data_IF_002578750617
#
_entry.id   IF_002578750617
#
_cell.length_a   1.000
_cell.length_b   1.000
_cell.length_c   1.000
_cell.angle_alpha   90.00
_cell.angle_beta   90.00
_cell.angle_gamma   90.00
#
_symmetry.space_group_name_H-M   'P 1'
#
loop_
_entity.id
_entity.type
_entity.pdbx_description
1 polymer ?
#
# COMPACT_ATOMS: atom_id res chain seq x y z
N UNK A 1 -2.57 -12.38 2.20
CA UNK A 1 -2.00 -13.18 0.86
C UNK A 1 -0.59 -12.43 1.49
N UNK A 2 0.45 -12.78 1.59
CA UNK A 2 1.81 -12.14 1.82
C UNK A 2 2.59 -12.12 0.52
N UNK A 3 3.21 -10.82 0.15
CA UNK A 3 4.03 -10.60 -1.16
C UNK A 3 5.15 -11.37 -0.04
N UNK A 4 6.05 -12.15 -0.58
CA UNK A 4 7.45 -12.77 -0.64
C UNK A 4 8.32 -12.14 -1.49
N UNK A 5 9.85 -12.42 -1.30
CA UNK A 5 10.70 -11.89 -2.08
C UNK A 5 10.88 -12.32 -3.08
N UNK A 6 10.67 -12.40 -4.50
CA UNK A 6 10.69 -12.80 -5.66
C UNK A 6 9.22 -13.66 -6.30
N UNK A 7 8.21 -13.09 -5.85
CA UNK A 7 6.53 -12.81 -6.40
C UNK A 7 6.54 -12.11 -7.58
N UNK A 8 7.15 -11.35 -7.73
CA UNK A 8 7.32 -10.56 -9.31
C UNK A 8 7.83 -11.39 -10.30
N UNK A 9 8.68 -12.31 -9.54
CA UNK A 9 10.01 -13.08 -10.90
C UNK A 9 8.78 -14.58 -11.07
N UNK A 10 8.02 -14.98 -10.48
CA UNK A 10 7.46 -16.64 -10.06
C UNK A 10 5.93 -16.28 -11.37
N UNK A 11 6.00 -17.34 -11.66
CA UNK A 11 4.74 -17.77 -12.32
C UNK A 11 3.54 -18.17 -11.55
N UNK A 12 2.53 -17.96 -10.92
CA UNK A 12 1.60 -18.70 -10.03
C UNK A 12 1.35 -17.43 -9.33
N UNK A 13 0.89 -18.28 -8.05
CA UNK A 13 -0.12 -17.24 -7.32
C UNK A 13 0.42 -15.95 -6.85
N UNK A 14 2.07 -15.54 -6.74
CA UNK A 14 2.54 -13.94 -6.82
C UNK A 14 1.66 -13.32 -7.55
N UNK A 15 2.05 -13.26 -8.76
CA UNK A 15 1.27 -12.89 -10.11
C UNK A 15 0.31 -11.84 -9.79
N UNK A 16 -0.77 -13.48 -9.73
CA UNK A 16 -2.32 -13.31 -9.56
C UNK A 16 -2.46 -12.40 -8.24
N UNK A 17 -1.91 -12.69 -7.29
CA UNK A 17 -1.72 -11.65 -6.30
C UNK A 17 -1.64 -9.88 -6.80
N UNK A 18 -0.12 -9.71 -7.38
CA UNK A 18 -0.21 -8.54 -7.44
C UNK A 18 -1.33 -7.94 -8.78
N UNK A 19 -1.71 -8.85 -9.25
CA UNK A 19 -2.92 -8.45 -10.40
C UNK A 19 -3.95 -7.83 -9.61
N UNK A 20 -4.42 -8.42 -8.20
CA UNK A 20 -5.46 -8.01 -7.86
C UNK A 20 -4.95 -6.48 -7.23
N UNK A 21 -3.95 -6.47 -6.73
CA UNK A 21 -3.36 -5.01 -6.34
C UNK A 21 -3.14 -4.05 -7.23
N UNK A 22 -3.28 -4.21 -8.71
CA UNK A 22 -3.58 -3.48 -9.31
C UNK A 22 -5.00 -3.00 -9.63
N UNK A 23 -6.43 -3.68 -9.22
CA UNK A 23 -7.47 -3.27 -9.26
C UNK A 23 -7.88 -2.36 -8.23
N UNK A 24 -6.97 -2.27 -7.03
CA UNK A 24 -7.07 -1.10 -5.84
C UNK A 24 -6.89 -0.01 -6.34
N UNK A 25 -7.67 1.07 -5.38
CA UNK A 25 -7.26 2.43 -5.40
C UNK A 25 -5.89 3.16 -4.70
N UNK A 26 -6.37 2.49 -3.30
CA UNK A 26 -4.97 2.44 -2.22
C UNK A 26 -4.50 1.13 -1.58
N UNK A 27 -3.31 0.79 -0.89
CA UNK A 27 -2.88 -0.62 -0.30
C UNK A 27 -2.95 0.34 0.39
N UNK A 28 -2.83 -0.93 1.77
CA UNK A 28 -2.54 -0.76 2.92
C UNK A 28 -1.60 -2.18 3.33
N UNK A 29 -0.21 -1.69 3.77
CA UNK A 29 0.82 -2.53 4.09
C UNK A 29 0.92 -2.93 5.27
N UNK A 30 0.29 -4.03 5.71
CA UNK A 30 0.09 -4.21 6.95
C UNK A 30 1.64 -4.80 7.66
N UNK A 31 2.36 -4.10 8.44
CA UNK A 31 3.87 -5.05 9.05
C UNK A 31 3.87 -5.03 10.39
N UNK A 32 4.62 -6.59 10.68
CA UNK A 32 4.93 -7.05 12.18
C UNK A 32 5.47 -6.23 12.72
N UNK A 33 4.98 -5.35 14.27
CA UNK A 33 6.17 -4.59 15.14
C UNK A 33 5.71 -5.34 16.09
N UNK A 34 5.73 -6.79 16.60
CA UNK A 34 6.03 -7.26 17.66
C UNK A 34 6.96 -8.51 17.67
N UNK A 35 7.97 -8.68 19.02
CA UNK A 35 8.41 -10.28 18.74
C UNK A 35 7.46 -11.18 19.22
N UNK A 36 7.81 -12.34 19.32
CA UNK A 36 7.08 -13.74 18.99
C UNK A 36 7.93 -14.74 18.79
N UNK A 37 8.03 -15.66 20.14
CA UNK A 37 8.79 -16.90 20.03
C UNK A 37 7.98 -18.08 18.89
N UNK A 38 6.80 -18.00 18.62
CA UNK A 38 5.96 -19.10 18.07
C UNK A 38 5.91 -18.16 16.50
N UNK A 39 6.16 -17.04 16.24
CA UNK A 39 6.04 -16.78 14.89
C UNK A 39 7.38 -16.71 14.13
N UNK A 40 7.49 -18.05 13.20
CA UNK A 40 9.15 -17.61 12.99
C UNK A 40 9.03 -16.61 11.01
N UNK A 41 9.64 -15.55 11.48
CA UNK A 41 10.00 -14.69 10.14
C UNK A 41 10.18 -15.67 9.16
N UNK A 42 9.69 -15.03 8.22
CA UNK A 42 9.85 -16.21 6.93
C UNK A 42 11.46 -16.16 6.16
N UNK A 43 12.52 -15.46 6.83
CA UNK A 43 13.46 -15.98 6.51
C UNK A 43 14.59 -16.17 7.70
N UNK A 44 13.95 -16.31 9.08
CA UNK A 44 14.67 -16.98 10.18
C UNK A 44 15.01 -15.72 10.72
N UNK A 45 14.77 -14.58 10.62
CA UNK A 45 15.58 -13.14 10.43
C UNK A 45 14.99 -12.56 12.12
N UNK A 46 15.33 -11.79 12.84
CA UNK A 46 14.88 -10.99 14.46
C UNK A 46 13.78 -10.12 13.21
N UNK A 47 12.75 -9.54 13.71
CA UNK A 47 11.59 -8.56 13.96
C UNK A 47 12.63 -7.37 12.74
N UNK A 48 12.44 -7.11 11.63
CA UNK A 48 12.76 -5.71 11.40
C UNK A 48 11.78 -5.68 10.56
N UNK A 49 10.58 -4.48 10.68
CA UNK A 49 9.47 -3.73 10.13
C UNK A 49 10.00 -2.74 9.23
N UNK A 50 11.08 -1.72 9.11
CA UNK A 50 12.04 -1.13 8.10
C UNK A 50 12.44 -2.03 6.45
N UNK A 51 13.03 -3.48 7.01
CA UNK A 51 13.64 -4.42 5.83
C UNK A 51 12.25 -4.57 5.39
N UNK A 52 11.36 -5.35 6.06
CA UNK A 52 9.97 -5.90 5.80
C UNK A 52 9.37 -4.85 4.46
N UNK A 53 8.82 -3.78 5.45
CA UNK A 53 8.53 -2.33 4.05
C UNK A 53 9.54 -2.47 3.04
N UNK A 54 10.64 -2.52 3.06
CA UNK A 54 11.30 -2.02 1.62
C UNK A 54 11.23 -3.47 0.85
N UNK A 55 11.55 -4.37 1.12
CA UNK A 55 11.89 -5.80 0.30
C UNK A 55 10.25 -5.93 -0.47
N UNK A 56 9.04 -5.78 0.48
CA UNK A 56 7.40 -5.33 -0.59
C UNK A 56 7.44 -4.42 -1.35
N UNK A 57 8.44 -2.86 -1.40
CA UNK A 57 8.43 -1.96 -2.21
C UNK A 57 9.06 -2.32 -3.12
N UNK A 58 9.95 -3.16 -3.14
CA UNK A 58 11.01 -3.85 -4.17
C UNK A 58 10.31 -4.60 -5.01
N UNK A 59 9.15 -5.25 -4.45
CA UNK A 59 8.72 -6.25 -5.43
C UNK A 59 7.46 -5.89 -6.11
N UNK A 60 7.05 -4.50 -5.34
CA UNK A 60 5.94 -3.83 -6.29
C UNK A 60 6.66 -3.21 -7.47
N UNK A 61 8.04 -2.44 -7.06
CA UNK A 61 8.05 -1.42 -7.86
C UNK A 61 8.99 -2.72 -9.42
N UNK A 62 9.30 -3.91 -9.18
CA UNK A 62 9.85 -4.93 -10.19
C UNK A 62 8.58 -5.44 -10.35
N UNK A 63 7.47 -5.52 -10.18
CA UNK A 63 6.57 -6.01 -11.14
C UNK A 63 5.56 -4.52 -12.03
N UNK A 64 5.99 -3.50 -11.35
CA UNK A 64 5.80 -2.49 -12.10
C UNK A 64 6.45 -2.55 -13.78
N UNK A 65 7.66 -2.62 -13.25
CA UNK A 65 9.31 -2.79 -14.58
C UNK A 65 8.86 -3.21 -15.39
N UNK A 66 8.30 -4.32 -14.93
CA UNK A 66 7.75 -5.63 -16.47
C UNK A 66 6.44 -5.13 -17.07
N UNK A 67 5.47 -4.04 -16.14
CA UNK A 67 4.98 -4.03 -16.85
C UNK A 67 5.43 -3.28 -18.16
N UNK A 68 5.99 -2.16 -17.35
CA UNK A 68 6.61 -0.56 -18.30
C UNK A 68 7.53 -1.52 -19.22
N UNK A 69 8.33 -2.43 -18.90
CA UNK A 69 8.93 -3.12 -20.41
C UNK A 69 8.34 -3.56 -21.12
N UNK A 70 7.17 -4.10 -20.87
CA UNK A 70 6.39 -5.16 -21.51
C UNK A 70 5.40 -3.88 -22.67
N UNK A 71 5.24 -3.28 -22.29
CA UNK A 71 4.31 -1.87 -22.37
C UNK A 71 4.63 -0.91 -23.62
N UNK A 72 6.35 -0.79 -23.58
CA UNK A 72 7.44 0.04 -24.21
C UNK A 72 7.98 -0.87 -25.66
N UNK A 73 7.95 -1.92 -25.08
CA UNK A 73 8.25 -3.15 -26.67
C UNK A 73 7.35 -2.44 -27.69
N UNK A 74 5.71 -2.66 -27.13
CA UNK A 74 4.79 -2.84 -28.47
C UNK A 74 4.48 -0.75 -28.78
N UNK A 75 4.71 -0.34 -27.77
CA UNK A 75 4.27 0.99 -28.19
C UNK A 75 5.70 2.27 -29.01
N UNK A 76 6.79 1.62 -28.87
CA UNK A 76 7.94 2.16 -29.26
C UNK A 76 7.66 1.64 -31.01
N UNK A 77 7.60 0.58 -31.62
CA UNK A 77 7.87 -0.01 -32.48
C UNK A 77 6.62 0.81 -33.62
N UNK A 78 5.42 1.35 -32.55
CA UNK A 78 4.19 1.74 -33.02
C UNK A 78 4.61 3.36 -33.40
N UNK A 79 5.25 3.65 -32.07
CA UNK A 79 5.52 5.63 -32.54
C UNK A 79 6.66 5.76 -33.34
N UNK A 80 7.35 4.47 -34.07
CA UNK A 80 8.62 5.14 -34.63
C UNK A 80 8.13 4.80 -36.30
N UNK A 81 6.86 3.41 -36.82
CA UNK A 81 6.22 3.68 -37.64
C UNK A 81 4.93 5.25 -37.82
N UNK A 82 4.48 5.33 -37.34
CA UNK A 82 3.44 6.19 -37.26
C UNK A 82 3.43 7.99 -36.63
N UNK A 83 4.48 7.54 -35.97
CA UNK A 83 5.24 9.34 -35.74
C UNK A 83 3.81 10.26 -35.25
N UNK A 84 3.07 9.54 -34.59
CA UNK A 84 2.11 10.32 -34.18
C UNK A 84 2.10 10.88 -31.99
N UNK A 85 1.62 12.26 -32.27
CA UNK A 85 1.99 12.55 -30.77
C UNK A 85 1.50 12.20 -29.52
N UNK A 86 0.52 10.94 -29.66
CA UNK A 86 0.06 10.37 -28.60
C UNK A 86 0.68 8.82 -28.31
N UNK A 87 1.57 8.35 -29.15
CA UNK A 87 2.48 7.37 -29.36
C UNK A 87 3.74 8.05 -28.64
N UNK A 88 4.06 8.99 -29.25
CA UNK A 88 5.30 9.60 -28.55
C UNK A 88 5.47 9.92 -27.34
N UNK A 89 4.28 10.57 -27.22
CA UNK A 89 3.81 11.08 -25.38
C UNK A 89 3.59 9.71 -24.38
N UNK A 90 3.38 8.68 -25.27
CA UNK A 90 3.23 7.31 -24.49
C UNK A 90 4.55 7.29 -24.14
N UNK A 91 5.37 6.57 -25.56
CA UNK A 91 6.40 6.69 -25.18
C UNK A 91 7.69 7.25 -24.36
N UNK A 92 7.76 8.27 -24.45
CA UNK A 92 8.42 9.20 -23.66
C UNK A 92 7.95 9.11 -22.29
N UNK A 93 6.76 9.19 -21.97
CA UNK A 93 6.48 8.64 -20.36
C UNK A 93 6.70 7.33 -19.60
N UNK A 94 6.98 6.54 -20.24
CA UNK A 94 7.30 5.28 -19.99
C UNK A 94 8.62 5.12 -19.84
N UNK A 95 9.49 5.58 -20.86
CA UNK A 95 11.18 6.02 -20.68
C UNK A 95 11.12 7.11 -19.26
N UNK A 96 10.65 7.91 -18.65
CA UNK A 96 10.84 8.59 -17.77
C UNK A 96 10.56 7.25 -16.19
N UNK A 97 9.66 6.51 -16.64
CA UNK A 97 9.02 5.84 -15.93
C UNK A 97 9.93 4.34 -15.77
N UNK A 98 10.49 4.39 -16.24
CA UNK A 98 11.34 3.25 -15.95
C UNK A 98 12.67 3.35 -15.45
N UNK A 99 13.46 5.31 -15.90
CA UNK A 99 14.55 5.26 -15.47
C UNK A 99 13.91 5.83 -13.86
N UNK A 100 13.01 6.19 -13.50
CA UNK A 100 12.76 6.53 -11.97
C UNK A 100 12.69 4.92 -11.38
N UNK A 101 11.87 4.13 -11.58
CA UNK A 101 11.89 3.10 -11.08
C UNK A 101 12.87 2.13 -11.33
N UNK A 102 14.11 1.88 -11.55
CA UNK A 102 15.67 1.85 -11.76
C UNK A 102 16.13 2.57 -10.81
N UNK A 103 16.18 3.49 -10.71
CA UNK A 103 16.29 4.30 -9.77
C UNK A 103 15.77 4.55 -8.20
N UNK A 104 15.21 3.36 -8.23
CA UNK A 104 14.01 3.16 -6.93
C UNK A 104 13.48 4.47 -6.48
N UNK A 105 12.73 4.96 -7.52
CA UNK A 105 12.20 6.04 -7.04
C UNK A 105 10.70 5.64 -7.72
N UNK A 106 9.61 5.71 -6.76
CA UNK A 106 8.10 5.12 -6.79
C UNK A 106 7.55 6.11 -8.57
N UNK A 107 6.66 5.45 -8.79
CA UNK A 107 5.81 5.69 -10.23
C UNK A 107 5.76 7.35 -9.74
N UNK A 108 4.63 6.99 -8.47
CA UNK A 108 4.36 8.27 -8.38
C UNK A 108 4.57 9.63 -7.69
N UNK A 109 6.10 9.31 -7.88
CA UNK A 109 7.36 10.76 -7.56
C UNK A 109 8.16 11.13 -7.93
N UNK A 110 7.58 10.38 -9.55
CA UNK A 110 8.23 10.89 -11.12
C UNK A 110 8.08 12.01 -11.63
N UNK A 111 8.48 12.71 -12.02
CA UNK A 111 7.50 13.99 -12.78
C UNK A 111 8.05 13.92 -14.16
N UNK A 112 6.26 14.53 -14.22
CA UNK A 112 6.19 13.95 -15.58
C UNK A 112 5.39 15.33 -15.82
N UNK A 113 4.88 15.55 -17.22
CA UNK A 113 4.26 16.81 -17.90
C UNK A 113 3.02 16.42 -18.02
N UNK A 114 2.08 17.21 -18.20
CA UNK A 114 0.37 16.87 -17.88
C UNK A 114 0.00 16.19 -18.90
N UNK A 115 0.35 15.81 -20.23
CA UNK A 115 0.32 14.78 -21.34
C UNK A 115 0.81 13.90 -20.47
N UNK A 116 1.74 13.26 -20.50
CA UNK A 116 2.33 12.25 -19.71
C UNK A 116 1.78 11.42 -18.56
N UNK A 117 1.51 12.50 -17.23
CA UNK A 117 0.81 12.39 -16.31
C UNK A 117 -0.64 11.31 -17.11
N UNK A 118 -1.37 11.61 -18.12
CA UNK A 118 -2.62 11.48 -18.43
C UNK A 118 -2.13 10.02 -19.16
N UNK A 119 -1.36 9.55 -19.78
CA UNK A 119 -1.18 8.35 -20.30
C UNK A 119 -0.61 7.21 -18.71
N UNK A 120 0.15 7.95 -17.63
CA UNK A 120 0.45 7.42 -16.66
C UNK A 120 -0.83 6.85 -16.10
N UNK A 121 -1.76 7.72 -16.19
CA UNK A 121 -3.09 6.51 -15.08
C UNK A 121 -3.63 5.43 -16.03
N UNK A 122 -2.98 5.31 -17.76
CA UNK A 122 -3.88 4.56 -18.14
C UNK A 122 -2.82 3.08 -17.74
N UNK A 123 -1.41 2.92 -17.23
CA UNK A 123 -0.83 1.80 -17.07
C UNK A 123 -1.08 1.42 -15.67
N UNK A 124 -1.95 1.46 -14.88
CA UNK A 124 -2.47 1.06 -13.88
C UNK A 124 -1.09 0.60 -13.45
N UNK A 125 -0.12 1.46 -12.46
CA UNK A 125 1.15 1.16 -11.62
C UNK A 125 1.01 1.00 -10.28
N UNK A 126 1.48 -0.01 -9.79
CA UNK A 126 1.47 -0.44 -7.79
C UNK A 126 1.82 0.72 -7.87
N UNK A 127 2.93 1.21 -7.85
CA UNK A 127 3.46 2.07 -7.21
C UNK A 127 3.05 3.55 -7.30
N UNK A 128 2.11 3.73 -7.87
CA UNK A 128 2.04 4.99 -8.04
C UNK A 128 0.24 5.32 -7.03
N UNK A 129 0.32 4.24 -6.86
CA UNK A 129 -1.01 3.83 -5.53
C UNK A 129 -0.49 4.89 -4.05
N UNK A 130 -1.78 5.22 -3.82
CA UNK A 130 -1.08 5.59 -1.94
C UNK A 130 -0.76 4.75 -1.44
N UNK A 131 -0.62 4.82 -0.40
CA UNK A 131 -0.08 3.90 0.75
C UNK A 131 -0.18 4.00 2.32
N UNK A 132 -1.08 3.33 2.75
CA UNK A 132 -1.16 3.39 4.79
C UNK A 132 -0.30 2.32 5.17
N UNK A 133 0.72 2.69 5.65
CA UNK A 133 1.32 1.92 6.38
C UNK A 133 0.50 1.13 8.15
N UNK A 134 0.50 -0.21 7.98
CA UNK A 134 -0.26 -0.41 9.38
C UNK A 134 0.73 -1.22 10.06
N UNK A 135 1.35 -0.84 11.54
CA UNK A 135 1.77 -1.61 12.21
C UNK A 135 1.62 -2.26 13.05
N UNK A 136 1.04 -3.70 12.75
CA UNK A 136 0.61 -4.83 13.71
C UNK A 136 1.58 -5.04 14.92
N UNK A 137 0.97 -4.46 16.04
CA UNK A 137 1.86 -4.28 18.00
C UNK A 137 0.71 -5.06 17.88
N UNK A 138 1.43 -5.88 19.51
CA UNK A 138 0.55 -6.45 20.76
C UNK A 138 -0.12 -5.51 21.36
N UNK A 139 -0.75 -6.31 22.40
CA UNK A 139 -1.83 -5.56 23.10
C UNK A 139 -1.26 -4.21 23.72
N UNK A 140 -0.16 -4.76 24.69
CA UNK A 140 0.30 -3.40 25.57
C UNK A 140 0.97 -2.36 24.54
N UNK A 141 1.32 -2.36 23.40
CA UNK A 141 1.78 -1.46 22.73
C UNK A 141 0.87 -0.74 21.56
N UNK A 142 -0.65 -1.39 21.60
CA UNK A 142 -2.08 -0.61 21.28
C UNK A 142 -2.05 0.67 21.87
N UNK A 143 -2.06 0.65 23.31
CA UNK A 143 -2.57 2.02 23.82
C UNK A 143 -1.26 2.65 23.78
N UNK A 144 0.21 2.48 23.77
CA UNK A 144 1.25 3.05 23.99
C UNK A 144 2.31 2.97 22.89
N UNK A 145 1.98 3.40 21.21
CA UNK A 145 2.78 2.70 20.45
C UNK A 145 4.00 3.64 20.47
N UNK A 146 4.17 4.68 20.84
CA UNK A 146 5.16 5.39 20.91
C UNK A 146 6.58 4.75 21.70
N UNK A 147 6.17 3.94 22.56
CA UNK A 147 7.05 2.90 23.47
C UNK A 147 7.50 1.94 22.55
N UNK A 148 7.36 1.19 21.41
CA UNK A 148 7.20 0.18 20.48
C UNK A 148 8.20 0.43 19.45
N UNK A 149 9.66 0.06 19.83
CA UNK A 149 10.84 0.52 18.96
C UNK A 149 10.66 0.25 17.21
N UNK A 150 9.67 -1.00 16.93
CA UNK A 150 9.44 -1.41 16.02
C UNK A 150 8.99 -0.90 14.85
N UNK A 151 7.21 -0.42 15.77
CA UNK A 151 6.15 0.75 15.26
C UNK A 151 6.83 2.19 15.00
N UNK A 152 7.70 2.48 16.13
CA UNK A 152 8.38 3.73 15.71
C UNK A 152 9.20 3.69 14.20
N UNK A 153 10.25 2.82 14.29
CA UNK A 153 11.02 2.72 13.21
C UNK A 153 10.04 2.58 11.92
N UNK A 154 8.86 1.76 11.88
CA UNK A 154 7.96 1.77 10.62
C UNK A 154 7.43 2.81 10.36
N UNK A 155 7.05 3.88 11.81
CA UNK A 155 6.22 5.48 11.43
C UNK A 155 7.87 5.99 10.71
N UNK A 156 9.14 6.44 11.42
CA UNK A 156 9.69 6.96 10.50
C UNK A 156 9.85 6.88 9.25
N UNK A 157 9.93 5.54 9.08
CA UNK A 157 10.05 4.97 7.59
C UNK A 157 9.17 5.56 6.98
N UNK A 158 7.32 5.55 7.58
CA UNK A 158 6.46 5.85 6.27
C UNK A 158 6.28 7.64 6.45
N UNK A 159 7.34 8.07 7.25
CA UNK A 159 7.08 9.74 7.20
C UNK A 159 8.11 9.60 5.68
N UNK A 160 8.95 9.08 5.68
CA UNK A 160 10.54 9.38 4.39
C UNK A 160 9.55 8.91 3.27
N UNK A 161 8.26 8.47 3.34
CA UNK A 161 7.81 8.18 2.45
C UNK A 161 5.85 8.53 1.92
N UNK A 162 6.16 9.56 2.39
CA UNK A 162 5.24 10.84 2.54
C UNK A 162 3.72 10.07 2.72
N UNK A 163 3.96 8.89 3.61
CA UNK A 163 2.64 7.84 4.39
C UNK A 163 2.49 8.05 5.55
N UNK A 164 1.13 7.83 5.69
CA UNK A 164 0.73 7.30 7.17
C UNK A 164 1.19 6.42 7.98
N UNK A 165 1.72 5.77 9.10
CA UNK A 165 1.49 4.91 9.40
C UNK A 165 0.60 4.95 10.62
N UNK A 166 -0.42 3.40 10.92
CA UNK A 166 -1.39 3.25 11.90
C UNK A 166 -0.91 1.92 12.80
N UNK A 167 -0.90 2.16 14.12
CA UNK A 167 -0.72 1.18 14.87
C UNK A 167 -2.09 0.76 15.23
N UNK A 168 -2.50 -1.04 15.11
CA UNK A 168 -3.30 -1.89 14.92
C UNK A 168 -2.80 -3.25 15.72
N UNK A 169 -3.47 -3.70 16.81
CA UNK A 169 -3.35 -5.18 17.26
C UNK A 169 -4.64 -5.94 16.59
N UNK A 170 -3.77 -6.77 15.80
CA UNK A 170 -4.71 -7.92 15.01
C UNK A 170 -5.31 -8.50 16.01
N UNK A 171 -4.52 -9.49 17.23
CA UNK A 171 -5.37 -9.59 18.49
C UNK A 171 -6.12 -8.96 18.55
N UNK A 172 -6.39 -8.44 19.34
CA UNK A 172 -7.17 -7.50 19.90
C UNK A 172 -8.55 -6.83 19.06
N UNK A 173 -8.25 -6.61 18.14
CA UNK A 173 -9.27 -6.60 16.30
C UNK A 173 -10.10 -8.14 16.46
N UNK A 174 -9.17 -8.80 16.63
CA UNK A 174 -10.15 -10.60 16.78
C UNK A 174 -11.52 -10.60 18.06
N UNK A 175 -10.45 -10.32 19.00
CA UNK A 175 -11.35 -10.24 20.21
C UNK A 175 -12.47 -9.46 20.33
N UNK A 176 -12.30 -8.17 20.11
CA UNK A 176 -13.10 -6.95 20.24
C UNK A 176 -14.21 -7.32 18.93
N UNK A 177 -13.91 -8.30 17.87
CA UNK A 177 -14.85 -8.48 17.12
C UNK A 177 -16.10 -9.56 17.65
N UNK A 178 -15.62 -10.58 18.66
CA UNK A 178 -16.58 -11.32 19.26
C UNK A 178 -17.46 -10.88 20.48
N UNK A 179 -16.87 -9.01 21.36
CA UNK A 179 -17.78 -8.78 21.75
C UNK A 179 -18.73 -8.08 21.69
N UNK A 180 -20.41 -8.02 22.20
CA UNK A 180 -21.04 -6.99 22.27
C UNK A 180 -20.72 -5.53 22.12
N UNK A 181 -21.21 -5.03 21.42
CA UNK A 181 -21.30 -3.44 21.16
C UNK A 181 -20.52 -2.94 22.79
N UNK A 182 -21.33 -2.71 23.67
CA UNK A 182 -21.50 -2.24 24.95
C UNK A 182 -19.73 -2.34 25.83
N UNK A 183 -19.56 -4.41 25.92
CA UNK A 183 -18.46 -4.12 26.40
C UNK A 183 -17.18 -3.58 25.58
N UNK A 184 -17.59 -3.65 24.09
CA UNK A 184 -16.46 -2.96 23.25
C UNK A 184 -16.05 -1.84 23.67
N UNK A 185 -16.96 -1.10 23.26
CA UNK A 185 -17.13 0.30 24.01
C UNK A 185 -16.52 0.66 25.30
N UNK A 186 -16.80 0.10 26.06
CA UNK A 186 -15.88 -0.13 27.51
C UNK A 186 -14.20 -0.60 27.39
N UNK A 187 -14.34 -1.65 27.16
CA UNK A 187 -12.69 -2.06 26.61
C UNK A 187 -11.70 -0.78 26.07
N UNK A 188 -12.46 -0.08 25.06
CA UNK A 188 -12.31 0.64 24.23
C UNK A 188 -11.37 1.62 25.25
N UNK A 189 -12.50 2.01 25.78
CA UNK A 189 -12.36 3.04 27.16
C UNK A 189 -11.52 2.72 27.92
N UNK A 190 -11.19 1.63 28.40
CA UNK A 190 -9.86 2.13 29.42
C UNK A 190 -8.90 1.84 28.45
N UNK A 191 -8.49 1.70 27.21
CA UNK A 191 -7.66 1.60 26.57
C UNK A 191 -7.17 3.14 26.08
N UNK A 192 -8.37 4.08 26.49
CA UNK A 192 -7.77 5.36 26.49
C UNK A 192 -8.15 6.09 24.60
N UNK A 193 -9.12 4.69 24.00
CA UNK A 193 -9.30 5.66 22.66
C UNK A 193 -10.91 5.17 22.58
N UNK A 194 -11.63 5.63 21.85
CA UNK A 194 -13.07 5.40 21.31
C UNK A 194 -12.52 3.95 19.66
N UNK A 195 -11.81 3.81 18.95
CA UNK A 195 -11.93 3.77 18.10
C UNK A 195 -11.14 2.59 17.74
N UNK A 196 -11.32 1.66 17.19
CA UNK A 196 -10.90 0.21 16.81
C UNK A 196 -9.89 0.73 15.93
N UNK A 197 -8.90 -0.18 15.59
CA UNK A 197 -7.79 -0.27 14.33
C UNK A 197 -7.97 0.30 13.25
N UNK A 198 -9.34 -1.12 13.08
CA UNK A 198 -10.38 -0.53 11.82
C UNK A 198 -11.09 0.42 11.50
N UNK A 199 -11.67 0.94 12.56
CA UNK A 199 -12.45 2.31 12.14
C UNK A 199 -11.01 3.53 12.02
N UNK A 200 -10.17 2.85 12.42
CA UNK A 200 -8.64 4.30 12.51
C UNK A 200 -8.35 3.88 10.28
N UNK A 201 -7.82 2.53 10.06
CA UNK A 201 -7.60 2.44 8.87
C UNK A 201 -8.66 3.14 8.07
N UNK A 202 -9.82 2.50 8.00
CA UNK A 202 -10.86 2.78 7.29
C UNK A 202 -11.02 4.53 7.59
N UNK A 203 -11.14 5.70 9.09
CA UNK A 203 -11.28 6.91 8.23
C UNK A 203 -9.96 7.30 7.54
N UNK A 204 -8.82 6.66 7.84
CA UNK A 204 -7.46 7.21 6.95
C UNK A 204 -7.56 6.83 5.86
N UNK A 205 -7.96 5.86 4.90
CA UNK A 205 -8.32 5.16 3.62
C UNK A 205 -9.18 6.42 3.02
N UNK A 206 -11.24 6.66 3.56
CA UNK A 206 -11.44 7.57 3.73
C UNK A 206 -10.88 8.96 3.06
N UNK A 207 -10.02 9.27 3.92
CA UNK A 207 -9.28 10.85 3.92
C UNK A 207 -7.86 10.73 2.58
N UNK A 208 -6.98 9.44 2.96
CA UNK A 208 -6.35 9.46 1.72
C UNK A 208 -6.95 9.61 0.39
N UNK A 209 -8.16 8.74 -0.14
CA UNK A 209 -8.82 8.85 -1.38
C UNK A 209 -9.17 10.01 -1.48
N UNK A 210 -9.77 11.14 -0.71
CA UNK A 210 -10.21 12.01 -0.56
C UNK A 210 -12.14 11.49 -0.96
N UNK A 211 -12.33 10.79 -0.24
CA UNK A 211 -13.90 9.92 0.06
C UNK A 211 -14.76 11.14 0.53
N UNK A 212 -16.06 11.11 0.08
CA UNK A 212 -17.23 11.70 1.10
C UNK A 212 -18.22 11.05 1.25
N UNK A 213 -18.92 11.16 2.07
CA UNK A 213 -20.58 9.97 2.26
C UNK A 213 -20.89 11.84 1.98
N UNK A 214 -22.40 10.95 1.14
CA UNK A 214 -23.62 11.93 1.26
C UNK A 214 -24.74 11.09 1.04
N UNK A 215 -25.98 11.20 1.14
CA UNK A 215 -26.99 10.56 1.15
C UNK A 215 -27.98 11.48 -0.15
N UNK A 216 -28.35 10.38 -0.68
CA UNK A 216 -29.47 10.60 -1.81
C UNK A 216 -30.85 10.31 -1.55
N UNK A 217 -31.73 11.09 -1.15
CA UNK A 217 -33.15 10.70 -1.66
C UNK A 217 -33.83 10.77 -2.63
N UNK A 218 -34.90 10.28 -2.62
CA UNK A 218 -35.79 10.15 -4.12
C UNK A 218 -37.40 10.52 -3.01
N UNK A 219 -38.19 10.71 -4.31
CA UNK A 219 -39.66 10.85 -3.61
C UNK A 219 -40.43 9.40 -3.00
N UNK A 220 -39.73 8.34 -3.29
CA UNK A 220 -40.08 6.78 -3.24
C UNK A 220 -39.22 6.47 -2.17
N UNK A 221 -38.13 6.99 -1.66
CA UNK A 221 -37.18 6.38 -0.74
C UNK A 221 -37.10 7.34 0.88
N UNK A 222 -38.12 6.67 1.70
CA UNK A 222 -38.29 7.29 2.76
C UNK A 222 -38.19 6.51 4.22
#
# INVERSE_FOLDING_TARGET
AGLVKGASHGEGLGNQFLGNIRNTDAIIHVIRCFDSSEIISYNGRSVDPVTDAREVNLELRLSDLDVVNKRLEKVERKALTTKDKDSLTEVSALHKIKDGLEKEVRAKDIVLSFDEKAKAKEFNLITRKPVIYVGNVDEDSYANPEGNKYFKALEDFAKTQGAECIPVSALLEEELSQQSPEDRKEYLSMLGTSLTGLDKITMASYHLLGLRTFFTGGEDEV
#
